data_IF_397867542471
#
_entry.id   IF_397867542471
#
_cell.length_a   1.000
_cell.length_b   1.000
_cell.length_c   1.000
_cell.angle_alpha   90.00
_cell.angle_beta   90.00
_cell.angle_gamma   90.00
#
_symmetry.space_group_name_H-M   'P 1'
#
loop_
_entity.id
_entity.type
_entity.pdbx_description
1 polymer ?
#
# COMPACT_ATOMS: atom_id res chain seq x y z
N UNK A 1 -14.56 13.43 -0.25
CA UNK A 1 -13.20 13.64 -0.62
C UNK A 1 -12.53 14.28 -1.28
N UNK A 2 -12.49 14.18 -3.14
CA UNK A 2 -12.22 14.88 -3.79
C UNK A 2 -12.66 16.44 -4.14
N UNK A 3 -14.26 16.16 -4.12
CA UNK A 3 -14.94 17.30 -4.24
C UNK A 3 -14.79 18.77 -2.68
N UNK A 4 -14.65 17.83 -1.97
CA UNK A 4 -14.59 18.66 -0.36
C UNK A 4 -12.97 19.71 -0.41
N UNK A 5 -11.76 18.70 -1.00
CA UNK A 5 -10.83 19.29 -1.29
C UNK A 5 -10.53 20.28 -2.44
N UNK A 6 -11.15 20.28 -3.43
CA UNK A 6 -11.26 21.40 -4.76
C UNK A 6 -12.28 22.47 -4.33
N UNK A 7 -13.30 22.61 -3.07
CA UNK A 7 -14.08 23.49 -2.69
C UNK A 7 -13.20 24.80 -1.61
N UNK A 8 -11.90 23.30 -0.87
CA UNK A 8 -11.17 23.97 0.29
C UNK A 8 -9.96 24.62 -0.88
N UNK A 9 -9.46 24.11 -1.81
CA UNK A 9 -8.38 25.13 -2.12
C UNK A 9 -9.30 26.71 -2.99
N UNK A 10 -10.08 26.36 -3.32
CA UNK A 10 -10.76 27.50 -4.04
C UNK A 10 -11.05 28.70 -2.51
N UNK A 11 -11.72 27.74 -1.92
CA UNK A 11 -11.60 28.68 -0.26
C UNK A 11 -10.39 29.34 -0.11
N UNK A 12 -9.06 28.51 -0.09
CA UNK A 12 -7.96 29.32 0.04
C UNK A 12 -7.76 30.31 -0.65
N UNK A 13 -7.74 30.15 -2.04
CA UNK A 13 -7.49 31.32 -3.15
C UNK A 13 -7.72 32.32 -2.75
N UNK A 14 -9.15 32.57 -2.29
CA UNK A 14 -10.21 33.28 -2.06
C UNK A 14 -9.73 34.44 -1.02
N UNK A 15 -9.35 33.65 0.03
CA UNK A 15 -9.09 33.75 1.88
C UNK A 15 -7.14 34.46 1.30
N UNK A 16 -6.72 34.21 0.66
CA UNK A 16 -5.20 34.13 0.57
C UNK A 16 -4.86 33.12 1.59
N UNK A 17 -4.99 32.08 1.70
CA UNK A 17 -4.56 31.37 2.34
C UNK A 17 -3.28 30.87 1.83
N UNK A 18 -1.86 30.63 2.47
CA UNK A 18 -0.57 30.04 1.93
C UNK A 18 -0.52 28.83 2.16
N UNK A 19 -1.41 28.07 2.59
CA UNK A 19 -1.27 26.62 3.26
C UNK A 19 -1.49 25.82 1.94
N UNK A 20 -1.06 24.77 1.64
CA UNK A 20 -0.93 23.78 0.53
C UNK A 20 -0.92 22.32 0.79
N UNK A 21 -1.53 21.23 -0.19
CA UNK A 21 -1.29 19.86 0.63
C UNK A 21 -1.77 19.81 1.74
N UNK A 22 -0.86 18.71 1.90
CA UNK A 22 -1.78 17.84 3.56
C UNK A 22 -2.28 19.13 4.92
N UNK A 23 -1.69 20.07 4.42
CA UNK A 23 -1.49 21.17 5.44
C UNK A 23 -3.21 21.87 5.21
N UNK A 24 -3.12 21.91 4.43
CA UNK A 24 -4.36 22.80 3.18
C UNK A 24 -5.32 22.54 4.80
N UNK A 25 -5.39 21.81 4.71
CA UNK A 25 -7.35 21.29 5.34
C UNK A 25 -7.34 21.42 6.72
N UNK A 26 -5.96 21.00 7.77
CA UNK A 26 -5.93 21.56 8.83
C UNK A 26 -6.33 22.96 8.74
N UNK A 27 -5.09 24.04 8.10
CA UNK A 27 -5.00 24.81 8.28
C UNK A 27 -6.78 26.02 8.37
N UNK A 28 -7.31 25.45 7.07
CA UNK A 28 -8.72 26.04 6.97
C UNK A 28 -9.50 26.17 8.43
N UNK A 29 -9.09 24.70 8.83
CA UNK A 29 -10.02 23.94 9.54
C UNK A 29 -10.40 24.44 11.30
N UNK A 30 -8.75 24.71 11.53
CA UNK A 30 -8.33 25.11 13.04
C UNK A 30 -7.82 27.67 12.75
N UNK A 31 -7.76 27.57 11.80
CA UNK A 31 -7.37 29.53 11.80
C UNK A 31 -8.58 30.23 11.26
N UNK A 32 -9.46 29.18 10.26
CA UNK A 32 -10.54 30.23 9.56
C UNK A 32 -12.15 29.51 9.56
N UNK A 33 -12.35 28.80 10.17
CA UNK A 33 -13.31 28.09 11.10
C UNK A 33 -14.10 28.97 11.75
N UNK A 34 -15.23 29.00 12.33
CA UNK A 34 -15.45 29.38 13.93
C UNK A 34 -15.09 28.09 15.06
N UNK A 35 -14.82 28.33 15.68
CA UNK A 35 -14.35 27.51 17.19
C UNK A 35 -15.13 26.37 17.31
N UNK A 36 -16.52 26.61 17.37
CA UNK A 36 -17.37 24.91 17.09
C UNK A 36 -16.79 23.83 16.24
N UNK A 37 -16.78 24.51 15.27
CA UNK A 37 -16.65 23.76 14.25
C UNK A 37 -15.06 23.28 14.14
N UNK A 38 -13.76 23.89 14.72
CA UNK A 38 -12.62 23.57 14.75
C UNK A 38 -12.92 22.49 15.94
N UNK A 39 -13.16 22.47 16.72
CA UNK A 39 -13.29 21.21 18.17
C UNK A 39 -14.27 20.04 17.40
N UNK A 40 -15.41 20.24 16.60
CA UNK A 40 -16.02 19.38 16.11
C UNK A 40 -15.23 18.38 15.30
N UNK A 41 -14.40 19.12 14.53
CA UNK A 41 -13.36 18.95 13.24
C UNK A 41 -11.90 18.01 14.08
N UNK A 42 -11.56 18.57 15.35
CA UNK A 42 -10.39 17.83 15.78
C UNK A 42 -10.89 16.07 16.13
N UNK A 43 -12.14 16.62 17.07
CA UNK A 43 -12.83 14.88 17.56
C UNK A 43 -12.89 14.36 16.56
N UNK A 44 -13.53 14.58 15.39
CA UNK A 44 -14.39 13.83 14.17
C UNK A 44 -12.94 13.52 13.69
N UNK A 45 -11.48 14.02 13.48
CA UNK A 45 -10.56 13.37 12.74
C UNK A 45 -10.01 12.44 14.00
N UNK A 46 -9.43 12.52 15.29
CA UNK A 46 -8.96 11.95 15.77
C UNK A 46 -10.33 10.43 16.29
N UNK A 47 -11.42 10.61 16.32
CA UNK A 47 -12.33 9.46 16.01
C UNK A 47 -12.53 8.40 15.01
N UNK A 48 -12.31 9.07 13.87
CA UNK A 48 -11.96 8.45 12.47
C UNK A 48 -10.64 7.57 12.32
N UNK A 49 -9.37 8.64 12.78
CA UNK A 49 -8.25 7.65 13.06
C UNK A 49 -7.69 6.58 13.68
N UNK A 50 -8.59 6.78 15.12
CA UNK A 50 -8.51 5.61 16.11
C UNK A 50 -8.83 4.22 15.87
N UNK A 51 -9.85 4.42 15.12
CA UNK A 51 -10.28 3.01 14.60
C UNK A 51 -9.33 2.33 13.66
N UNK A 52 -8.71 2.56 12.52
CA UNK A 52 -8.13 2.58 11.44
C UNK A 52 -6.56 2.18 12.01
N UNK A 53 -6.02 2.92 12.70
CA UNK A 53 -5.10 2.44 13.85
C UNK A 53 -4.86 2.07 14.97
N UNK A 54 -6.32 1.31 15.16
CA UNK A 54 -6.29 0.00 16.57
C UNK A 54 -6.74 -1.13 15.22
N UNK A 55 -7.31 -0.91 14.14
CA UNK A 55 -7.73 -2.19 13.40
C UNK A 55 -6.26 -2.69 12.66
N UNK A 56 -5.63 -1.86 12.61
CA UNK A 56 -3.83 -2.19 11.70
C UNK A 56 -3.07 -3.19 12.97
N UNK A 57 -3.05 -2.26 13.96
CA UNK A 57 -2.21 -2.66 14.65
C UNK A 57 -2.64 -4.18 15.29
N UNK A 58 -4.24 -4.72 15.41
CA UNK A 58 -4.14 -5.54 15.97
C UNK A 58 -4.37 -6.96 14.36
N UNK A 59 -4.51 -6.54 13.48
CA UNK A 59 -4.48 -7.11 12.25
C UNK A 59 -3.09 -7.68 12.19
N UNK A 60 -2.05 -6.65 12.43
CA UNK A 60 -0.34 -6.89 12.79
C UNK A 60 -0.24 -8.20 13.80
N UNK A 61 -0.87 -7.66 14.97
CA UNK A 61 -0.41 -8.39 15.74
C UNK A 61 -1.37 -10.16 15.81
N UNK A 62 -2.40 -9.69 14.79
CA UNK A 62 -3.02 -11.42 14.99
C UNK A 62 -2.01 -11.77 13.95
N UNK A 63 -1.71 -11.65 12.76
CA UNK A 63 -0.75 -12.45 11.76
C UNK A 63 0.62 -12.91 12.44
N UNK A 64 1.17 -11.92 13.06
CA UNK A 64 2.63 -12.49 13.57
C UNK A 64 2.00 -13.54 14.80
N UNK A 65 1.23 -13.34 15.41
CA UNK A 65 0.62 -14.60 16.49
C UNK A 65 0.67 -15.86 15.99
N UNK A 66 -0.60 -15.79 14.25
CA UNK A 66 -1.41 -17.05 14.22
C UNK A 66 -0.09 -17.42 13.22
N UNK A 67 0.35 -16.66 12.18
CA UNK A 67 0.75 -17.10 10.77
C UNK A 67 2.69 -16.83 11.38
N UNK A 68 3.27 -16.47 11.89
CA UNK A 68 4.80 -16.37 12.22
C UNK A 68 5.30 -16.93 13.54
N UNK A 69 4.45 -16.61 14.71
CA UNK A 69 4.65 -17.50 15.70
C UNK A 69 3.77 -19.18 15.80
N UNK A 70 2.85 -19.23 15.36
CA UNK A 70 2.17 -20.23 15.18
C UNK A 70 1.16 -20.32 16.37
N UNK A 71 1.14 -19.92 17.38
CA UNK A 71 0.70 -19.95 18.31
C UNK A 71 -0.85 -21.06 18.54
N UNK A 72 -1.28 -20.61 17.44
CA UNK A 72 -2.72 -21.54 17.35
C UNK A 72 -2.42 -22.74 17.33
N UNK A 73 -1.84 -23.26 16.92
CA UNK A 73 -1.21 -24.72 16.61
C UNK A 73 0.02 -25.64 17.46
N UNK A 74 0.74 -24.20 18.04
CA UNK A 74 1.38 -24.88 19.42
C UNK A 74 0.56 -25.46 20.88
N UNK A 75 0.99 -26.57 21.02
CA UNK A 75 -0.14 -27.23 21.53
C UNK A 75 1.03 -27.46 23.43
N UNK A 76 2.03 -27.09 22.98
CA UNK A 76 3.27 -26.75 24.01
C UNK A 76 2.98 -25.26 25.09
N UNK A 77 2.11 -25.11 25.32
CA UNK A 77 1.63 -23.76 25.52
C UNK A 77 0.52 -23.95 26.07
N UNK A 78 0.42 -23.77 27.41
CA UNK A 78 -1.03 -23.10 27.96
C UNK A 78 -1.81 -21.72 27.65
N UNK A 79 -2.59 -21.84 27.27
CA UNK A 79 -3.65 -20.00 27.12
C UNK A 79 -3.26 -19.32 27.78
N UNK A 80 -3.01 -19.99 29.39
CA UNK A 80 -2.16 -18.27 29.93
C UNK A 80 -1.00 -17.70 29.47
N UNK A 81 -0.29 -18.45 28.60
CA UNK A 81 1.40 -18.08 27.87
C UNK A 81 0.97 -17.90 26.55
N UNK A 82 0.15 -18.08 25.87
CA UNK A 82 -0.10 -17.87 24.34
C UNK A 82 -1.15 -16.44 24.66
N UNK A 83 -1.81 -15.80 25.49
CA UNK A 83 -2.15 -14.57 26.01
C UNK A 83 -1.17 -13.98 26.51
N UNK A 84 -0.06 -14.15 27.33
CA UNK A 84 1.09 -13.42 27.60
C UNK A 84 2.09 -13.34 26.34
N UNK A 85 1.80 -14.08 25.56
CA UNK A 85 3.27 -13.66 24.05
C UNK A 85 1.81 -12.86 23.30
N UNK A 86 0.59 -13.42 23.22
CA UNK A 86 -0.25 -12.22 22.36
C UNK A 86 0.20 -10.52 22.95
N UNK A 87 -0.17 -10.54 24.35
CA UNK A 87 0.09 -9.21 24.54
C UNK A 87 1.46 -8.39 24.25
N UNK A 88 2.45 -9.11 24.44
CA UNK A 88 3.69 -8.76 24.47
C UNK A 88 3.97 -8.20 22.92
N UNK A 89 3.39 -9.39 21.89
CA UNK A 89 3.81 -8.81 20.43
C UNK A 89 2.71 -7.81 20.21
N UNK A 90 1.59 -7.92 21.04
CA UNK A 90 0.68 -6.52 20.73
C UNK A 90 1.77 -4.93 20.93
N UNK A 91 1.98 -4.94 22.55
CA UNK A 91 2.87 -4.19 23.42
C UNK A 91 3.97 -4.17 22.43
N UNK A 92 5.01 -4.75 21.64
CA UNK A 92 5.82 -4.23 21.05
C UNK A 92 5.53 -3.88 19.52
N UNK A 93 4.56 -3.74 18.90
CA UNK A 93 3.80 -3.36 17.52
C UNK A 93 3.42 -2.39 17.75
N UNK A 94 2.92 -1.50 19.37
CA UNK A 94 2.27 -0.52 19.47
C UNK A 94 3.79 0.52 19.96
N UNK A 95 4.58 0.06 20.17
CA UNK A 95 5.85 0.73 20.23
C UNK A 95 6.74 1.06 19.37
N UNK A 96 6.96 -0.10 17.94
CA UNK A 96 6.98 0.09 16.91
C UNK A 96 6.53 0.83 16.28
N UNK A 97 5.40 1.01 16.03
CA UNK A 97 4.89 1.82 15.85
C UNK A 97 4.89 3.51 16.09
N UNK A 98 4.71 3.35 17.18
CA UNK A 98 4.76 5.10 17.69
C UNK A 98 6.55 5.66 17.75
N UNK A 99 7.37 4.66 17.64
CA UNK A 99 8.73 5.20 17.28
C UNK A 99 8.99 5.60 15.64
N UNK A 100 7.73 4.86 14.76
CA UNK A 100 7.74 4.55 13.29
C UNK A 100 7.02 6.41 13.01
N UNK A 101 6.27 6.61 14.06
CA UNK A 101 5.50 7.71 13.52
C UNK A 101 6.31 9.07 14.19
N UNK A 102 6.72 8.32 14.98
CA UNK A 102 8.34 9.69 15.79
C UNK A 102 9.16 9.66 14.94
N UNK A 103 9.67 9.28 13.94
CA UNK A 103 10.84 8.82 12.93
C UNK A 103 10.10 9.74 11.82
N UNK A 104 8.94 9.31 11.06
CA UNK A 104 8.17 10.15 10.30
C UNK A 104 8.40 11.77 10.66
N UNK A 105 7.06 12.32 12.33
CA UNK A 105 8.09 13.39 12.38
C UNK A 105 9.17 14.08 12.29
N UNK A 106 9.78 13.15 12.73
CA UNK A 106 11.21 13.98 13.00
C UNK A 106 11.66 14.55 11.27
N UNK A 107 11.71 13.17 10.20
CA UNK A 107 11.68 13.45 8.85
C UNK A 107 10.72 14.75 8.24
N UNK A 108 9.89 15.28 8.51
CA UNK A 108 9.25 16.58 8.56
C UNK A 108 9.29 16.43 6.76
N UNK A 109 8.38 15.80 5.77
CA UNK A 109 8.27 15.63 4.11
C UNK A 109 7.26 16.34 4.13
N UNK A 110 7.63 17.43 3.36
CA UNK A 110 5.96 18.19 2.61
C UNK A 110 4.46 17.23 2.14
N UNK A 111 4.45 15.87 2.15
CA UNK A 111 3.88 15.30 1.35
C UNK A 111 3.85 13.75 1.98
N UNK A 112 3.07 13.58 3.51
CA UNK A 112 3.20 12.27 3.89
C UNK A 112 2.59 11.34 3.14
N UNK A 113 1.60 11.51 2.66
CA UNK A 113 0.37 11.44 1.56
C UNK A 113 1.14 10.33 0.36
N UNK A 114 2.01 10.98 -0.09
CA UNK A 114 2.77 10.98 -1.49
C UNK A 114 3.68 9.79 -1.05
N UNK A 115 4.26 9.73 -0.48
CA UNK A 115 4.97 8.55 0.38
C UNK A 115 4.76 7.17 0.51
N UNK A 116 3.24 7.43 1.48
CA UNK A 116 2.57 6.58 1.88
C UNK A 116 1.72 5.54 -0.08
N UNK A 117 1.57 6.28 -0.01
CA UNK A 117 0.70 5.83 -1.72
C UNK A 117 1.86 5.78 -2.42
N UNK A 118 2.97 6.07 -2.93
CA UNK A 118 4.24 5.51 -3.59
C UNK A 118 4.52 4.46 -3.20
N UNK A 119 5.22 3.93 -1.66
CA UNK A 119 5.18 2.57 -0.72
C UNK A 119 3.81 1.39 -0.93
N UNK A 120 2.82 1.99 -1.22
CA UNK A 120 1.85 0.95 -0.91
C UNK A 120 2.11 0.51 -2.74
N UNK A 121 2.26 1.67 -3.61
CA UNK A 121 2.16 1.28 -5.06
C UNK A 121 2.89 0.23 -5.33
N UNK A 122 4.46 0.05 -4.61
CA UNK A 122 4.94 -0.74 -4.93
C UNK A 122 5.08 -2.32 -3.78
N UNK A 123 3.97 -2.58 -2.98
CA UNK A 123 3.70 -3.57 -1.78
C UNK A 123 2.41 -3.82 -2.21
N UNK A 124 1.68 -3.30 -2.70
CA UNK A 124 0.23 -3.88 -3.09
C UNK A 124 0.24 -4.27 -3.87
N UNK A 125 0.87 -3.93 -4.88
CA UNK A 125 0.64 -4.41 -6.41
C UNK A 125 1.08 -5.96 -6.53
N UNK A 126 1.75 -6.57 -5.88
CA UNK A 126 1.60 -8.16 -5.68
C UNK A 126 0.68 -9.04 -5.78
N UNK A 127 0.28 -8.07 -4.23
CA UNK A 127 -0.58 -8.46 -3.54
C UNK A 127 -2.36 -8.49 -4.93
N UNK A 128 -2.84 -7.24 -5.19
CA UNK A 128 -3.79 -6.94 -6.20
C UNK A 128 -3.85 -8.00 -7.39
N UNK A 129 -1.99 -8.20 -8.15
CA UNK A 129 -1.69 -9.19 -9.23
C UNK A 129 -2.28 -10.82 -8.65
N UNK A 130 -1.97 -11.01 -7.30
CA UNK A 130 -2.15 -12.28 -6.92
C UNK A 130 -3.72 -12.81 -6.80
N UNK A 131 -3.89 -11.56 -6.33
CA UNK A 131 -5.94 -11.87 -6.04
C UNK A 131 -6.38 -11.71 -6.71
N UNK A 132 -6.05 -10.94 -7.94
CA UNK A 132 -6.97 -10.67 -9.44
C UNK A 132 -6.82 -12.19 -10.23
N UNK A 133 -5.40 -12.65 -10.11
CA UNK A 133 -5.15 -13.54 -11.06
C UNK A 133 -6.00 -14.81 -10.26
N UNK A 134 -6.39 -14.60 -8.64
CA UNK A 134 -6.77 -16.31 -8.66
C UNK A 134 -8.39 -15.87 -8.75
N UNK A 135 -8.64 -14.62 -8.78
CA UNK A 135 -10.47 -14.58 -9.09
C UNK A 135 -10.35 -14.56 -10.19
N UNK A 136 -10.04 -14.13 -11.13
CA UNK A 136 -10.35 -13.77 -12.48
C UNK A 136 -9.58 -15.01 -13.45
N UNK A 137 -8.89 -15.63 -12.83
CA UNK A 137 -8.61 -17.15 -13.95
C UNK A 137 -8.93 -18.50 -13.23
N UNK A 138 -9.00 -19.68 -13.80
CA UNK A 138 -9.27 -21.03 -13.32
C UNK A 138 -7.84 -21.67 -13.67
N UNK A 139 -6.62 -20.83 -13.24
CA UNK A 139 -5.27 -21.71 -13.68
C UNK A 139 -4.70 -22.20 -12.54
N UNK A 140 -3.54 -23.41 -12.65
CA UNK A 140 -2.91 -23.49 -12.03
C UNK A 140 -1.54 -23.24 -11.68
N UNK A 141 -1.00 -21.98 -10.82
CA UNK A 141 0.28 -21.46 -10.82
C UNK A 141 1.30 -22.32 -10.17
N UNK A 142 2.47 -22.81 -10.37
CA UNK A 142 3.14 -23.49 -9.78
C UNK A 142 3.90 -21.98 -8.47
N UNK A 143 3.84 -22.55 -7.02
CA UNK A 143 3.69 -21.55 -6.10
C UNK A 143 5.50 -21.32 -6.08
N UNK A 144 6.45 -22.02 -6.37
CA UNK A 144 7.77 -21.64 -6.31
C UNK A 144 8.20 -20.53 -7.70
N UNK A 145 7.17 -20.26 -8.35
CA UNK A 145 7.25 -19.05 -9.42
C UNK A 145 6.43 -18.31 -8.80
N UNK A 146 5.53 -18.28 -8.03
CA UNK A 146 4.81 -17.25 -7.72
C UNK A 146 5.88 -16.44 -6.81
N UNK A 147 6.80 -17.04 -6.12
CA UNK A 147 7.56 -15.95 -5.47
C UNK A 147 8.74 -15.25 -6.56
N UNK A 148 9.03 -15.66 -7.02
CA UNK A 148 10.15 -14.82 -7.78
C UNK A 148 9.24 -13.67 -8.45
N UNK A 149 7.61 -14.38 -9.79
CA UNK A 149 6.88 -13.30 -9.83
C UNK A 149 7.06 -12.29 -9.31
N UNK A 150 6.31 -12.57 -7.70
CA UNK A 150 5.93 -11.17 -6.72
C UNK A 150 7.09 -10.37 -6.44
N UNK A 151 8.59 -10.91 -6.83
CA UNK A 151 9.32 -9.88 -6.51
C UNK A 151 9.63 -9.57 -7.73
N UNK A 152 9.91 -10.49 -9.05
CA UNK A 152 10.68 -9.48 -10.13
C UNK A 152 9.64 -8.38 -10.43
N UNK A 153 8.37 -8.29 -9.72
CA UNK A 153 7.27 -7.70 -10.88
C UNK A 153 7.37 -6.20 -10.24
N UNK A 154 7.85 -6.20 -8.57
CA UNK A 154 7.89 -4.88 -7.84
C UNK A 154 9.32 -4.42 -8.33
N UNK A 155 10.72 -5.01 -8.29
CA UNK A 155 11.91 -4.46 -9.07
C UNK A 155 11.99 -4.09 -9.87
N UNK A 156 11.03 -4.25 -11.30
CA UNK A 156 10.77 -4.23 -12.72
C UNK A 156 9.95 -2.68 -12.54
N UNK A 157 9.07 -3.08 -12.14
CA UNK A 157 8.15 -1.19 -11.75
C UNK A 157 9.20 -0.31 -11.47
N UNK A 158 9.97 -0.75 -9.68
CA UNK A 158 10.82 0.17 -9.56
C UNK A 158 12.09 0.70 -10.00
N UNK A 159 12.47 -0.23 -11.17
CA UNK A 159 13.10 0.31 -12.13
C UNK A 159 13.20 1.46 -13.25
N UNK A 160 11.65 0.78 -13.81
CA UNK A 160 10.66 1.98 -14.58
C UNK A 160 10.38 3.28 -13.81
N UNK A 161 9.61 3.22 -12.63
CA UNK A 161 9.58 4.31 -11.91
C UNK A 161 10.49 5.21 -11.73
N UNK A 162 11.87 4.41 -11.21
CA UNK A 162 13.34 5.23 -11.01
C UNK A 162 13.45 5.61 -12.17
N UNK A 163 13.85 5.53 -13.53
CA UNK A 163 13.48 6.61 -14.66
C UNK A 163 12.87 7.03 -14.72
N UNK A 164 11.92 6.67 -14.59
CA UNK A 164 10.82 7.87 -15.41
C UNK A 164 10.42 9.07 -14.28
N UNK A 165 10.37 8.69 -12.67
CA UNK A 165 10.02 9.74 -11.93
C UNK A 165 11.48 10.26 -11.48
N UNK A 166 12.30 10.18 -11.81
CA UNK A 166 14.22 10.25 -11.35
C UNK A 166 14.49 11.41 -10.78
N UNK A 167 13.38 12.80 -10.73
CA UNK A 167 13.28 13.97 -10.32
C UNK A 167 12.97 13.76 -8.84
N UNK A 168 12.06 13.24 -8.19
CA UNK A 168 10.81 12.32 -7.24
C UNK A 168 12.38 11.62 -6.45
N UNK A 169 13.44 10.96 -7.34
CA UNK A 169 14.10 10.12 -6.62
C UNK A 169 15.78 10.85 -6.22
N UNK A 170 15.81 12.05 -7.22
CA UNK A 170 16.86 12.75 -6.95
C UNK A 170 16.49 13.76 -5.34
N UNK A 171 15.60 14.28 -4.77
CA UNK A 171 14.94 14.82 -3.88
C UNK A 171 15.14 14.19 -2.60
N UNK A 172 14.55 12.57 -2.89
CA UNK A 172 14.41 11.87 -1.87
C UNK A 172 16.08 11.47 -1.46
N UNK A 173 16.95 10.52 -2.29
CA UNK A 173 17.97 10.30 -1.94
C UNK A 173 19.02 11.41 -1.73
N UNK A 174 18.89 12.70 -2.85
CA UNK A 174 19.96 13.50 -2.75
C UNK A 174 21.07 13.47 -3.29
N UNK A 175 20.91 12.78 -4.89
CA UNK A 175 21.23 12.43 -5.96
C UNK A 175 22.41 13.07 -6.57
N UNK A 176 23.64 12.78 -6.90
CA UNK A 176 24.32 13.85 -7.29
C UNK A 176 24.19 13.68 -8.89
N UNK A 177 24.83 14.80 -9.26
CA UNK A 177 24.82 15.47 -11.20
C UNK A 177 24.77 14.23 -12.30
N UNK A 178 25.21 12.84 -12.08
CA UNK A 178 24.59 11.80 -12.90
C UNK A 178 23.82 11.73 -12.91
N UNK A 179 22.73 11.86 -12.00
CA UNK A 179 21.05 11.62 -12.21
C UNK A 179 20.23 12.68 -13.34
N UNK A 180 20.90 13.58 -13.28
CA UNK A 180 20.62 14.18 -14.94
C UNK A 180 20.83 13.69 -16.10
N UNK A 181 21.91 12.90 -16.29
CA UNK A 181 21.60 12.11 -17.40
C UNK A 181 20.50 11.47 -17.65
N UNK A 182 19.85 10.35 -16.14
CA UNK A 182 19.15 9.60 -16.62
C UNK A 182 18.05 10.56 -16.70
N UNK A 183 17.70 11.64 -16.16
CA UNK A 183 16.83 12.72 -16.43
C UNK A 183 16.55 12.58 -18.15
N UNK A 184 17.73 12.94 -19.09
CA UNK A 184 17.44 13.08 -20.25
C UNK A 184 17.15 11.76 -21.07
N UNK A 185 17.64 10.79 -20.74
CA UNK A 185 16.47 9.25 -20.96
C UNK A 185 15.67 9.52 -20.91
N UNK A 186 14.82 9.57 -19.26
CA UNK A 186 13.85 9.95 -18.88
C UNK A 186 12.42 10.69 -19.87
N UNK A 187 13.18 11.72 -20.32
CA UNK A 187 12.54 12.85 -21.13
C UNK A 187 12.80 12.39 -22.35
N UNK A 188 13.65 11.67 -22.85
CA UNK A 188 13.56 10.73 -24.72
C UNK A 188 12.37 9.78 -24.56
N UNK A 189 12.29 8.95 -23.46
CA UNK A 189 11.77 7.57 -23.62
C UNK A 189 10.40 8.12 -23.36
N UNK A 190 9.77 8.86 -22.01
CA UNK A 190 8.36 8.95 -21.49
C UNK A 190 8.22 10.39 -21.62
N UNK A 191 9.10 11.27 -22.47
CA UNK A 191 8.46 12.80 -22.46
C UNK A 191 7.77 13.08 -21.12
N UNK A 192 6.39 14.17 -20.78
CA UNK A 192 6.10 14.77 -20.09
C UNK A 192 5.33 13.70 -19.25
N UNK A 193 5.41 12.41 -19.32
CA UNK A 193 4.45 11.27 -19.08
C UNK A 193 5.29 10.83 -17.34
N UNK A 194 4.51 11.32 -16.52
CA UNK A 194 5.11 10.68 -14.89
C UNK A 194 4.40 10.33 -14.20
N UNK A 195 4.50 8.76 -13.89
CA UNK A 195 3.60 7.27 -13.33
C UNK A 195 3.49 8.31 -11.93
N UNK A 196 2.57 8.53 -11.64
CA UNK A 196 1.74 8.98 -10.34
C UNK A 196 1.72 7.67 -9.51
N UNK A 197 -0.07 7.67 -9.15
CA UNK A 197 -0.35 6.58 -8.19
C UNK A 197 -0.92 5.51 -9.09
N UNK A 198 -0.82 5.26 -10.27
CA UNK A 198 -1.55 4.35 -10.98
C UNK A 198 -0.48 3.18 -11.32
N UNK A 199 0.90 3.43 -10.64
CA UNK A 199 1.84 2.70 -10.30
C UNK A 199 1.61 0.91 -9.74
N UNK A 200 0.41 1.26 -8.76
CA UNK A 200 0.01 -0.12 -8.14
C UNK A 200 -0.90 -0.95 -9.07
N UNK A 201 -1.10 -0.31 -10.16
CA UNK A 201 -2.18 -1.08 -11.39
C UNK A 201 -1.06 -1.46 -12.01
N UNK A 202 0.10 -0.76 -12.53
CA UNK A 202 1.08 -1.24 -12.92
C UNK A 202 1.60 -2.64 -12.89
N UNK A 203 2.00 -2.09 -11.46
CA UNK A 203 2.82 -3.43 -11.07
C UNK A 203 1.87 -4.55 -10.32
N UNK A 204 0.43 -4.39 -10.13
CA UNK A 204 -0.64 -5.12 -10.29
C UNK A 204 -1.10 -6.30 -11.55
N UNK A 205 -0.50 -5.52 -12.30
CA UNK A 205 -1.04 -5.69 -13.99
C UNK A 205 0.28 -6.80 -14.29
N UNK A 206 1.61 -6.30 -14.26
CA UNK A 206 3.07 -7.01 -14.64
C UNK A 206 3.08 -8.07 -13.48
N UNK A 207 2.18 -8.08 -12.36
CA UNK A 207 2.48 -9.45 -11.43
C UNK A 207 1.42 -10.33 -12.28
N UNK A 208 -0.07 -9.88 -12.66
CA UNK A 208 -1.14 -10.96 -12.98
C UNK A 208 -0.19 -11.16 -14.14
N UNK A 209 0.26 -10.56 -15.10
CA UNK A 209 0.54 -11.20 -16.31
C UNK A 209 1.80 -12.16 -16.23
N UNK A 210 2.72 -11.68 -15.35
CA UNK A 210 4.04 -12.70 -14.80
C UNK A 210 3.43 -14.20 -14.72
N UNK A 211 2.27 -13.91 -13.54
CA UNK A 211 1.64 -15.24 -13.17
C UNK A 211 0.89 -15.61 -14.33
N UNK A 212 0.50 -15.25 -15.02
CA UNK A 212 -0.35 -15.95 -16.43
C UNK A 212 0.44 -17.04 -16.99
N UNK A 213 1.75 -16.17 -17.41
CA UNK A 213 3.09 -16.50 -18.19
C UNK A 213 3.82 -18.21 -17.83
N UNK A 214 2.97 -18.07 -16.23
CA UNK A 214 3.68 -19.58 -15.65
C UNK A 214 2.73 -20.36 -15.22
N UNK A 215 1.25 -20.22 -15.70
CA UNK A 215 0.05 -20.37 -15.57
C UNK A 215 -0.04 -22.13 -16.62
N UNK A 216 -0.64 -22.81 -15.85
CA UNK A 216 -0.84 -23.95 -16.62
C UNK A 216 -3.15 -24.14 -16.56
N UNK A 217 -3.71 -24.50 -17.50
CA UNK A 217 -5.30 -24.96 -17.89
C UNK A 217 -4.96 -25.94 -16.41
N UNK A 218 -6.16 -25.52 -15.82
CA UNK A 218 -6.52 -26.66 -14.94
C UNK A 218 -7.22 -27.26 -15.31
N UNK A 219 -6.75 -29.20 -15.57
CA UNK A 219 -7.46 -29.86 -15.87
C UNK A 219 -8.47 -30.03 -15.39
N UNK A 220 -10.00 -30.35 -15.62
CA UNK A 220 -11.05 -31.01 -15.20
C UNK A 220 -10.91 -31.76 -14.08
N UNK A 221 -11.44 -31.99 -12.93
CA UNK A 221 -11.71 -33.21 -12.66
C UNK A 221 -11.87 -34.11 -12.81
N UNK A 222 -11.55 -35.46 -12.51
CA UNK A 222 -11.60 -36.94 -13.28
C UNK A 222 -13.40 -37.12 -12.95
N UNK A 223 -13.65 -36.66 -11.59
CA UNK A 223 -15.46 -37.01 -10.96
C UNK A 223 -16.30 -35.89 -11.88
N UNK A 224 -15.85 -35.19 -12.44
CA UNK A 224 -16.52 -33.81 -13.12
C UNK A 224 -16.27 -34.58 -14.76
N UNK A 225 -15.38 -35.46 -15.34
CA UNK A 225 -15.41 -35.71 -16.59
C UNK A 225 -15.98 -36.85 -16.61
N UNK A 226 -15.89 -37.61 -15.61
CA UNK A 226 -17.20 -38.81 -15.83
C UNK A 226 -18.40 -38.04 -15.68
N UNK A 227 -18.98 -37.47 -15.03
CA UNK A 227 -20.07 -37.13 -14.97
C UNK A 227 -20.76 -36.40 -16.09
N UNK A 228 -20.05 -35.50 -16.86
CA UNK A 228 -20.36 -35.46 -17.76
C UNK A 228 -20.08 -36.49 -19.43
N UNK A 229 -19.62 -37.84 -19.13
CA UNK A 229 -19.61 -38.35 -19.79
C UNK A 229 -20.77 -39.81 -19.55
N UNK A 230 -21.05 -40.07 -18.60
CA UNK A 230 -21.92 -40.39 -17.94
C UNK A 230 -23.45 -39.66 -17.69
N UNK A 231 -23.81 -38.46 -17.96
CA UNK A 231 -25.06 -37.57 -17.91
C UNK A 231 -25.12 -37.55 -19.29
N UNK A 232 -24.55 -37.48 -20.26
CA UNK A 232 -24.79 -37.07 -22.06
C UNK A 232 -25.42 -38.26 -22.68
N UNK A 233 -25.82 -39.84 -22.06
CA UNK A 233 -26.62 -40.86 -22.36
C UNK A 233 -27.95 -40.64 -22.06
#
# INVERSE_FOLDING_TARGET
FLLLGGVLYFYAQTNNITATGDDLFPTVALHYMPQAISIIFIIGLISALFPSADGALTALTSSFCIDILGLKKRTDLTEKEKKRKRLAVHFTFAVVFFLMVMGFKWVNNKSIIDIILKVAGFTYGPLLGLFGFGILTNRKVNDRLVLYVCLAAPLVILGIDFVNNIEWWQKQLKLGAWSDSIKQVSTALFGNFKIGYELLIYNGLLTFLGLFLISKPQPVSKEVKTILEHGAR
#
